data_IF_171804814535
#
_entry.id   IF_171804814535
#
_cell.length_a   1.000
_cell.length_b   1.000
_cell.length_c   1.000
_cell.angle_alpha   90.00
_cell.angle_beta   90.00
_cell.angle_gamma   90.00
#
_symmetry.space_group_name_H-M   'P 1'
#
loop_
_entity.id
_entity.type
_entity.pdbx_description
1 polymer ?
#
# COMPACT_ATOMS: atom_id res chain seq x y z
N UNK A 1 0.42 32.67 0.16
CA UNK A 1 -0.61 31.34 -0.90
C UNK A 1 -0.83 30.83 0.29
N UNK A 2 -1.85 31.35 1.10
CA UNK A 2 -2.30 30.67 2.67
C UNK A 2 -2.65 29.03 1.89
N UNK A 3 -2.25 27.95 1.79
CA UNK A 3 -2.45 26.50 2.00
C UNK A 3 -3.10 25.97 3.22
N UNK A 4 -4.64 26.74 3.41
CA UNK A 4 -5.63 26.17 4.44
C UNK A 4 -5.41 24.31 4.29
N UNK A 5 -5.53 24.07 5.58
CA UNK A 5 -4.94 22.56 5.16
C UNK A 5 -6.53 21.70 4.77
N UNK A 6 -6.22 20.95 3.46
CA UNK A 6 -7.22 19.97 3.01
C UNK A 6 -8.14 19.52 4.06
N UNK A 7 -9.08 19.73 4.24
CA UNK A 7 -10.11 18.74 5.75
C UNK A 7 -10.02 17.44 4.91
N UNK A 8 -9.83 16.30 6.28
CA UNK A 8 -9.62 14.85 6.13
C UNK A 8 -11.21 14.03 5.21
N UNK A 9 -12.02 14.87 5.46
CA UNK A 9 -13.29 14.43 4.42
C UNK A 9 -12.88 15.14 3.55
N UNK A 10 -12.12 15.60 2.61
CA UNK A 10 -12.35 16.04 0.93
C UNK A 10 -11.17 14.79 0.76
N UNK A 11 -10.17 14.63 1.62
CA UNK A 11 -9.17 13.16 1.29
C UNK A 11 -10.01 12.39 0.97
N UNK A 12 -10.91 11.81 1.84
CA UNK A 12 -11.74 10.43 1.57
C UNK A 12 -12.98 10.62 0.15
N UNK A 13 -13.01 11.66 0.25
CA UNK A 13 -14.20 11.68 -1.02
C UNK A 13 -13.33 12.21 -1.92
N UNK A 14 -11.87 11.97 -2.20
CA UNK A 14 -11.10 11.57 -3.11
C UNK A 14 -10.79 10.04 -3.48
N UNK A 15 -10.75 9.48 -1.90
CA UNK A 15 -10.75 8.21 -2.62
C UNK A 15 -11.39 7.04 -2.90
N UNK A 16 -13.14 7.75 -2.35
CA UNK A 16 -14.12 6.91 -3.08
C UNK A 16 -14.69 7.20 -4.49
N UNK A 17 -14.16 8.44 -4.65
CA UNK A 17 -14.28 8.72 -6.10
C UNK A 17 -13.33 8.12 -7.17
N UNK A 18 -11.34 8.11 -6.64
CA UNK A 18 -11.15 7.56 -7.78
C UNK A 18 -11.45 6.03 -7.80
N UNK A 19 -11.58 5.36 -6.11
CA UNK A 19 -12.02 4.09 -6.18
C UNK A 19 -13.23 3.37 -6.97
N UNK A 20 -13.97 4.26 -7.32
CA UNK A 20 -15.32 4.24 -8.18
C UNK A 20 -14.61 4.17 -9.51
N UNK A 21 -14.05 5.37 -10.06
CA UNK A 21 -13.55 5.46 -11.61
C UNK A 21 -12.45 4.23 -11.59
N UNK A 22 -11.70 3.31 -10.59
CA UNK A 22 -10.62 2.23 -10.88
C UNK A 22 -11.37 1.02 -11.00
N UNK A 23 -12.78 0.73 -10.19
CA UNK A 23 -13.61 -0.13 -10.15
C UNK A 23 -13.45 -1.10 -9.19
N UNK A 24 -12.84 -0.26 -8.45
CA UNK A 24 -12.68 -1.45 -7.10
C UNK A 24 -13.51 -1.23 -5.87
N UNK A 25 -13.94 -2.76 -5.65
CA UNK A 25 -15.57 -3.21 -5.28
C UNK A 25 -15.66 -2.33 -3.53
N UNK A 26 -14.04 -2.91 -2.73
CA UNK A 26 -13.93 -2.76 -1.97
C UNK A 26 -13.69 -1.17 -1.18
N UNK A 27 -14.04 -0.57 0.07
CA UNK A 27 -13.56 0.25 0.34
C UNK A 27 -12.17 0.93 0.51
N UNK A 28 -11.82 1.98 -0.13
CA UNK A 28 -10.52 2.55 -0.47
C UNK A 28 -10.33 3.72 0.78
N UNK A 29 -9.66 3.56 1.67
CA UNK A 29 -9.11 4.52 2.76
C UNK A 29 -7.87 5.09 2.63
N UNK A 30 -7.66 6.50 2.96
CA UNK A 30 -5.95 6.99 3.27
C UNK A 30 -4.84 5.76 3.96
N UNK A 31 -5.44 5.23 5.02
CA UNK A 31 -5.00 4.54 5.38
C UNK A 31 -4.57 3.12 5.10
N UNK A 32 -5.59 2.68 4.29
CA UNK A 32 -5.28 1.81 3.38
C UNK A 32 -4.08 2.41 1.69
N UNK A 33 -4.24 2.72 1.89
CA UNK A 33 -3.32 3.71 0.89
C UNK A 33 -1.58 3.57 1.12
N UNK A 34 -1.28 4.33 2.50
CA UNK A 34 -0.07 4.00 3.07
C UNK A 34 -0.03 2.74 3.24
N UNK A 35 -0.71 1.49 3.81
CA UNK A 35 -0.09 0.59 3.85
C UNK A 35 -0.11 -0.35 2.20
N UNK A 36 -0.70 -0.09 1.45
CA UNK A 36 -0.45 -0.40 -0.30
C UNK A 36 0.71 -0.21 -0.24
N UNK A 37 1.08 1.34 -0.29
CA UNK A 37 2.46 2.00 -0.44
C UNK A 37 3.49 1.14 0.47
N UNK A 38 3.82 0.77 1.48
CA UNK A 38 4.37 0.38 2.76
C UNK A 38 4.81 -0.84 1.98
N UNK A 39 3.83 -1.83 1.31
CA UNK A 39 3.68 -2.94 1.33
C UNK A 39 4.52 -3.28 -0.40
N UNK A 40 4.40 -2.50 -0.88
CA UNK A 40 4.69 -2.43 -2.90
C UNK A 40 6.76 -1.97 -2.52
N UNK A 41 6.97 -0.87 -1.92
CA UNK A 41 8.45 -0.76 -1.43
C UNK A 41 8.75 -1.94 -0.77
N UNK A 42 8.49 -2.67 0.02
CA UNK A 42 9.33 -3.95 0.30
C UNK A 42 8.88 -4.76 -0.79
N UNK A 43 8.04 -4.72 -1.58
CA UNK A 43 8.03 -6.04 -2.67
C UNK A 43 9.24 -5.37 -3.41
N UNK A 44 9.83 -4.07 -3.72
CA UNK A 44 10.23 -3.56 -4.88
C UNK A 44 12.11 -3.95 -3.81
N UNK A 45 12.08 -4.14 -2.52
CA UNK A 45 13.18 -4.60 -2.25
C UNK A 45 13.53 -3.44 -1.16
N UNK A 46 12.99 -2.28 -0.74
CA UNK A 46 13.18 -1.41 0.13
C UNK A 46 13.47 -2.29 1.44
N UNK A 47 14.65 -1.82 2.25
CA UNK A 47 14.82 -1.91 3.67
C UNK A 47 13.89 -1.94 4.53
N UNK A 48 13.67 -2.68 5.52
CA UNK A 48 12.50 -2.42 6.62
C UNK A 48 12.66 -1.62 7.15
N UNK A 49 14.26 -1.25 7.47
CA UNK A 49 14.37 -0.42 9.03
C UNK A 49 14.30 1.05 8.54
N UNK A 50 14.59 1.64 7.04
CA UNK A 50 14.49 2.67 6.67
C UNK A 50 12.95 3.17 5.82
N UNK A 51 12.15 2.15 6.08
CA UNK A 51 10.82 1.99 5.27
C UNK A 51 9.82 2.43 7.06
N UNK A 52 10.72 1.46 8.14
CA UNK A 52 10.29 1.97 9.28
C UNK A 52 10.16 3.50 10.30
N UNK A 53 11.67 3.62 9.64
CA UNK A 53 11.97 5.40 9.73
C UNK A 53 10.77 6.31 8.62
N UNK A 54 10.62 6.30 7.69
CA UNK A 54 10.08 6.87 6.89
C UNK A 54 8.48 7.34 7.11
N UNK A 55 8.24 5.80 7.43
CA UNK A 55 6.48 5.90 7.95
C UNK A 55 6.54 6.11 9.48
N UNK A 56 7.60 6.81 10.28
CA UNK A 56 7.70 7.36 11.66
C UNK A 56 7.02 5.86 12.31
N UNK A 57 7.08 4.87 12.42
CA UNK A 57 6.49 3.70 13.00
C UNK A 57 7.53 3.44 14.31
N UNK A 58 7.26 3.62 15.42
CA UNK A 58 7.89 3.28 16.86
C UNK A 58 8.01 1.85 16.74
N UNK A 59 6.84 1.20 16.59
CA UNK A 59 6.35 -0.33 17.08
C UNK A 59 6.67 -1.30 15.53
N UNK A 60 7.25 -2.44 15.92
CA UNK A 60 7.46 -3.11 15.03
C UNK A 60 6.78 -4.11 14.68
N UNK A 61 5.22 -4.28 15.15
CA UNK A 61 4.21 -5.07 15.07
C UNK A 61 3.18 -4.59 13.46
N UNK A 62 3.59 -3.81 13.04
CA UNK A 62 2.47 -3.07 12.54
C UNK A 62 3.60 -3.40 10.84
N UNK A 63 5.01 -3.18 11.30
CA UNK A 63 6.47 -3.84 10.20
C UNK A 63 6.20 -4.96 9.21
N UNK A 64 6.00 -5.94 10.51
CA UNK A 64 5.82 -7.27 10.34
C UNK A 64 4.44 -7.61 9.56
N UNK A 65 3.51 -6.92 9.95
CA UNK A 65 2.24 -7.22 8.74
C UNK A 65 2.73 -7.09 7.31
N UNK A 66 3.53 -5.57 7.38
CA UNK A 66 3.63 -5.39 5.77
C UNK A 66 4.79 -6.45 4.73
N UNK A 67 6.03 -7.08 5.86
CA UNK A 67 7.01 -7.98 5.50
C UNK A 67 5.81 -9.27 5.11
N UNK A 68 5.05 -9.80 6.06
CA UNK A 68 4.49 -10.81 5.37
C UNK A 68 3.71 -10.74 4.04
N UNK A 69 3.21 -9.67 3.99
CA UNK A 69 1.65 -9.38 3.06
C UNK A 69 3.16 -8.72 1.98
N UNK A 70 4.54 -8.32 1.98
CA UNK A 70 5.07 -8.30 0.62
C UNK A 70 5.05 -9.56 0.12
N UNK A 71 6.27 -10.71 1.15
CA UNK A 71 6.25 -11.67 1.03
C UNK A 71 5.29 -12.78 -0.04
N UNK A 72 3.71 -12.47 0.51
CA UNK A 72 3.06 -13.20 -0.31
C UNK A 72 2.40 -12.96 -1.60
N UNK A 73 2.79 -11.42 -1.87
CA UNK A 73 2.72 -10.89 -3.05
C UNK A 73 3.41 -11.64 -4.26
N UNK A 74 4.86 -11.16 -3.95
CA UNK A 74 6.33 -11.74 -4.57
C UNK A 74 5.79 -13.02 -4.71
N UNK A 75 5.32 -13.95 -4.11
CA UNK A 75 5.19 -15.80 -4.28
C UNK A 75 4.42 -15.61 -5.21
N UNK A 76 2.77 -14.46 -5.39
CA UNK A 76 1.80 -14.79 -6.04
C UNK A 76 2.40 -14.31 -7.42
N UNK A 77 3.25 -13.37 -7.81
CA UNK A 77 3.49 -12.67 -9.12
C UNK A 77 4.51 -13.84 -9.23
N UNK A 78 5.37 -14.40 -8.78
CA UNK A 78 6.25 -15.88 -9.37
C UNK A 78 5.37 -16.67 -10.02
N UNK A 79 4.33 -17.17 -9.29
CA UNK A 79 3.40 -18.22 -9.79
C UNK A 79 2.69 -17.80 -10.92
N UNK A 80 2.28 -16.46 -11.26
CA UNK A 80 1.49 -16.24 -12.06
C UNK A 80 2.51 -16.33 -13.60
N UNK A 81 3.52 -15.65 -12.98
CA UNK A 81 4.60 -15.64 -14.37
C UNK A 81 4.97 -16.87 -14.54
N UNK A 82 4.89 -17.76 -13.91
CA UNK A 82 5.29 -19.38 -14.01
C UNK A 82 4.44 -19.98 -14.49
N UNK A 83 2.73 -19.65 -14.57
CA UNK A 83 1.67 -19.94 -15.41
C UNK A 83 1.50 -19.44 -17.01
N UNK A 84 1.63 -18.50 -17.07
CA UNK A 84 1.75 -17.29 -18.20
C UNK A 84 2.75 -18.46 -19.17
N UNK A 85 4.03 -18.73 -18.76
CA UNK A 85 5.69 -19.03 -19.46
C UNK A 85 4.82 -20.44 -19.64
N UNK A 86 3.85 -21.10 -19.21
CA UNK A 86 3.76 -22.77 -19.56
C UNK A 86 2.52 -22.87 -20.63
N UNK A 87 1.22 -21.51 -20.72
CA UNK A 87 0.96 -21.97 -22.17
C UNK A 87 1.27 -21.24 -23.14
#
# INVERSE_FOLDING_TARGET
MLVFPIKQRMVRLLCEKYREIAGIPDQVTPSLLRHTSAVWQLVDGVDPEVLKIQLGHDRDDVMLHYIDRARLLKENELRSWQQESLL
#
